data_IF_853280707476
#
_entry.id   IF_853280707476
#
_cell.length_a   1.000
_cell.length_b   1.000
_cell.length_c   1.000
_cell.angle_alpha   90.00
_cell.angle_beta   90.00
_cell.angle_gamma   90.00
#
_symmetry.space_group_name_H-M   'P 1'
#
loop_
_entity.id
_entity.type
_entity.pdbx_description
1 polymer ?
#
# COMPACT_ATOMS: atom_id res chain seq x y z
N UNK A 1 8.16 -2.42 -4.17
CA UNK A 1 7.19 -0.98 -3.88
C UNK A 1 8.74 0.12 -3.90
N UNK A 2 8.63 1.30 -4.31
CA UNK A 2 9.24 2.51 -4.12
C UNK A 2 8.83 2.98 -2.39
N UNK A 3 10.30 2.65 -1.75
CA UNK A 3 10.00 2.61 -0.73
C UNK A 3 10.70 4.37 0.04
N UNK A 4 9.55 5.04 0.77
CA UNK A 4 9.63 6.66 1.07
C UNK A 4 10.96 6.91 2.17
N UNK A 5 11.24 5.60 2.70
CA UNK A 5 12.21 5.38 3.87
C UNK A 5 13.64 4.98 3.47
N UNK A 6 14.95 5.60 4.34
CA UNK A 6 15.75 4.48 4.13
C UNK A 6 15.45 3.23 4.76
N UNK A 7 14.49 2.95 5.44
CA UNK A 7 14.44 1.44 6.23
C UNK A 7 13.37 1.09 6.81
N UNK A 8 12.68 0.16 6.44
CA UNK A 8 11.01 -0.06 6.82
C UNK A 8 10.93 -0.82 8.61
N UNK A 9 11.95 -0.37 9.37
CA UNK A 9 12.07 -0.57 11.09
C UNK A 9 11.58 0.88 11.41
N UNK A 10 10.43 0.31 12.40
CA UNK A 10 10.39 1.76 13.11
C UNK A 10 9.08 2.83 12.21
N UNK A 11 8.76 2.31 11.03
CA UNK A 11 8.05 3.38 10.30
C UNK A 11 6.53 2.43 9.84
N UNK A 12 5.94 3.28 9.44
CA UNK A 12 4.77 3.26 8.47
C UNK A 12 4.96 2.71 7.20
N UNK A 13 4.84 1.86 6.56
CA UNK A 13 4.87 1.22 5.36
C UNK A 13 3.91 0.45 4.89
N UNK A 14 3.76 -0.02 3.41
CA UNK A 14 3.18 -0.92 2.63
C UNK A 14 3.68 -2.56 3.64
N UNK A 15 4.76 -2.58 3.85
CA UNK A 15 5.31 -4.15 4.58
C UNK A 15 4.41 -4.76 5.69
N UNK A 16 3.71 -5.23 5.67
CA UNK A 16 2.53 -5.25 6.64
C UNK A 16 2.91 -6.70 7.32
N UNK A 17 4.81 -6.52 8.03
CA UNK A 17 4.81 -8.49 8.30
C UNK A 17 4.32 -8.51 9.80
N UNK A 18 3.92 -7.35 10.22
CA UNK A 18 3.80 -7.75 12.07
C UNK A 18 3.73 -6.38 12.68
N UNK A 19 3.66 -6.80 13.98
CA UNK A 19 4.06 -5.53 15.15
C UNK A 19 5.39 -5.03 15.14
N UNK A 20 5.62 -3.95 15.65
CA UNK A 20 7.56 -3.61 15.99
C UNK A 20 8.70 -5.07 15.74
N UNK A 21 9.28 -4.38 14.69
CA UNK A 21 9.83 -3.00 14.24
C UNK A 21 8.61 -2.95 13.28
N UNK A 22 8.19 -3.78 12.37
CA UNK A 22 7.42 -3.94 11.39
C UNK A 22 6.03 -2.80 11.24
N UNK A 23 5.41 -2.56 10.54
CA UNK A 23 3.45 -2.35 10.48
C UNK A 23 2.93 -3.40 10.35
N UNK A 24 1.73 -3.24 11.32
CA UNK A 24 0.78 -4.30 11.60
C UNK A 24 -0.44 -4.23 10.58
N UNK A 25 -1.49 -4.92 10.52
CA UNK A 25 -2.68 -5.00 9.55
C UNK A 25 -3.84 -3.34 10.23
N UNK A 26 -3.53 -3.15 11.54
CA UNK A 26 -4.42 -2.19 12.04
C UNK A 26 -3.53 -0.62 11.49
N UNK A 27 -2.00 -0.92 10.91
CA UNK A 27 -1.94 0.78 10.42
C UNK A 27 -1.86 0.35 9.66
N UNK A 28 -1.89 -0.63 8.36
CA UNK A 28 -2.63 -0.57 7.10
C UNK A 28 -3.64 -0.40 6.96
N UNK A 29 -4.75 -0.64 7.63
CA UNK A 29 -6.30 -0.88 7.75
C UNK A 29 -6.96 1.18 8.07
N UNK A 30 -5.72 1.62 8.88
CA UNK A 30 -6.11 2.75 9.13
C UNK A 30 -5.45 4.09 8.41
N UNK A 31 -4.20 3.80 8.27
CA UNK A 31 -3.25 4.82 7.86
C UNK A 31 -2.88 4.67 6.38
N UNK A 32 -2.24 3.00 6.34
CA UNK A 32 -1.72 3.28 4.49
C UNK A 32 -2.42 3.18 3.78
N UNK A 33 -3.79 2.29 3.60
CA UNK A 33 -4.43 2.10 2.62
C UNK A 33 -5.82 3.45 2.32
N UNK A 34 -5.77 3.87 3.52
CA UNK A 34 -6.82 5.45 3.22
C UNK A 34 -5.70 6.46 2.83
N UNK A 35 -4.63 6.31 3.43
CA UNK A 35 -3.29 7.64 2.40
C UNK A 35 -3.07 7.23 0.99
N UNK A 36 -3.30 5.72 0.58
CA UNK A 36 -3.35 5.69 -0.97
C UNK A 36 -4.76 6.13 -1.95
N UNK A 37 -5.70 5.22 -0.79
CA UNK A 37 -7.54 5.69 -1.36
C UNK A 37 -6.61 7.47 -1.70
N UNK A 38 -6.75 8.14 -1.13
CA UNK A 38 -7.02 9.53 -1.16
C UNK A 38 -6.14 10.02 -2.13
N UNK A 39 -4.75 9.81 -2.24
CA UNK A 39 -4.09 9.90 -2.90
C UNK A 39 -3.65 9.59 -4.80
N UNK A 40 -4.49 8.19 -4.57
CA UNK A 40 -4.75 7.71 -5.98
C UNK A 40 -6.21 8.31 -6.25
N UNK A 41 -7.01 8.76 -5.45
CA UNK A 41 -8.32 9.12 -6.24
C UNK A 41 -8.50 10.91 -6.25
N UNK A 42 -7.60 11.52 -5.34
CA UNK A 42 -6.99 13.17 -5.96
C UNK A 42 -6.32 12.96 -7.23
N UNK A 43 -5.64 12.12 -7.55
CA UNK A 43 -5.12 12.47 -9.04
C UNK A 43 -5.81 12.23 -9.75
N UNK A 44 -6.71 11.33 -10.07
CA UNK A 44 -7.91 10.79 -10.80
C UNK A 44 -8.53 12.10 -10.99
N UNK A 45 -9.38 12.72 -10.07
CA UNK A 45 -10.19 13.77 -10.31
C UNK A 45 -9.04 15.24 -10.83
N UNK A 46 -7.99 15.37 -10.42
CA UNK A 46 -6.86 15.87 -10.89
C UNK A 46 -6.76 15.85 -12.79
N UNK A 47 -7.01 14.67 -12.80
CA UNK A 47 -6.60 14.22 -14.57
C UNK A 47 -7.77 14.69 -14.86
N UNK A 48 -9.20 14.13 -14.38
CA UNK A 48 -9.95 14.90 -15.28
C UNK A 48 -10.26 15.91 -15.30
N UNK A 49 -10.07 16.70 -14.28
CA UNK A 49 -10.64 18.15 -14.18
C UNK A 49 -9.73 18.84 -15.40
N UNK A 50 -8.75 18.51 -15.49
CA UNK A 50 -7.76 18.79 -16.87
C UNK A 50 -8.23 18.39 -17.98
N UNK A 51 -8.86 17.34 -17.70
CA UNK A 51 -9.22 16.76 -19.41
C UNK A 51 -8.00 15.81 -19.76
N UNK A 52 -7.17 15.72 -19.19
CA UNK A 52 -6.05 14.89 -18.90
C UNK A 52 -6.00 13.15 -19.33
N UNK A 53 -7.26 13.01 -18.37
CA UNK A 53 -7.43 11.38 -17.97
C UNK A 53 -8.01 11.00 -19.16
N UNK A 54 -8.24 11.16 -20.09
CA UNK A 54 -8.53 10.53 -21.26
C UNK A 54 -7.62 9.87 -22.39
N UNK A 55 -6.76 10.48 -21.75
CA UNK A 55 -5.40 10.35 -22.77
C UNK A 55 -3.98 9.71 -22.41
N UNK A 56 -4.86 9.60 -21.09
CA UNK A 56 -3.18 9.03 -19.21
C UNK A 56 -3.82 8.05 -19.25
N UNK A 57 -3.07 7.17 -19.33
CA UNK A 57 -3.32 5.31 -18.44
C UNK A 57 -2.86 5.70 -16.79
N UNK A 58 -3.41 5.19 -16.08
CA UNK A 58 -2.97 5.75 -14.50
C UNK A 58 -3.09 3.94 -14.02
N UNK A 59 -2.16 3.48 -13.53
CA UNK A 59 -2.15 2.10 -12.97
C UNK A 59 -1.41 2.16 -11.53
N UNK A 60 -2.32 1.17 -10.48
CA UNK A 60 -2.02 1.02 -9.51
C UNK A 60 -1.48 -0.89 -9.41
N UNK A 61 -0.14 -1.08 -9.47
CA UNK A 61 0.55 -2.35 -9.16
C UNK A 61 1.01 -2.84 -8.20
N UNK A 62 0.72 -4.16 -7.82
CA UNK A 62 2.21 -4.43 -6.61
C UNK A 62 2.69 -5.80 -7.40
N UNK A 63 3.76 -5.95 -6.73
CA UNK A 63 4.61 -7.36 -7.22
C UNK A 63 4.14 -8.63 -6.77
N UNK A 64 3.88 -8.61 -5.51
CA UNK A 64 3.30 -10.14 -5.12
C UNK A 64 1.76 -10.02 -4.21
N UNK A 65 0.93 -11.07 -3.77
CA UNK A 65 0.48 -10.88 -3.05
C UNK A 65 0.51 -10.85 -1.82
N UNK A 66 -0.35 -10.88 -0.48
CA UNK A 66 -0.45 -11.28 1.11
C UNK A 66 -0.93 -12.56 0.86
N UNK A 67 -0.68 -13.70 2.40
CA UNK A 67 -1.09 -14.76 2.57
C UNK A 67 -2.57 -14.56 3.03
N UNK A 68 -4.01 -15.39 2.88
CA UNK A 68 -5.40 -14.99 3.11
C UNK A 68 -5.31 -14.81 4.80
N UNK A 69 -4.23 -15.41 5.60
CA UNK A 69 -4.20 -15.15 6.99
C UNK A 69 -3.24 -14.60 7.95
N UNK A 70 -3.80 -13.56 8.64
CA UNK A 70 -3.24 -13.07 9.73
C UNK A 70 -2.35 -13.75 10.42
N UNK A 71 -0.97 -13.59 10.62
CA UNK A 71 0.58 -14.28 11.00
C UNK A 71 0.24 -14.32 12.83
N UNK A 72 1.10 -14.82 13.24
CA UNK A 72 1.19 -14.19 14.77
C UNK A 72 1.94 -13.46 15.78
N UNK A 73 2.19 -12.65 14.41
CA UNK A 73 2.77 -11.14 14.88
C UNK A 73 1.75 -9.73 14.14
N UNK A 74 0.96 -10.01 13.79
CA UNK A 74 -0.52 -9.31 13.84
C UNK A 74 -0.34 -8.93 12.24
N UNK A 75 0.42 -9.26 11.08
CA UNK A 75 0.67 -9.06 9.73
C UNK A 75 0.50 -9.95 8.89
N UNK A 76 0.88 -9.82 7.40
CA UNK A 76 0.32 -11.24 6.15
C UNK A 76 2.13 -11.41 5.74
N UNK A 77 2.01 -12.43 5.46
CA UNK A 77 3.08 -13.16 4.81
C UNK A 77 3.61 -13.15 3.04
N UNK A 78 4.33 -13.02 2.63
CA UNK A 78 4.23 -12.60 1.16
C UNK A 78 3.82 -13.56 0.28
N UNK A 79 2.67 -13.83 -0.50
CA UNK A 79 2.52 -14.75 -1.27
C UNK A 79 2.78 -14.71 -2.99
N UNK A 80 4.03 -15.10 -3.35
CA UNK A 80 4.63 -14.99 -4.61
C UNK A 80 3.91 -15.63 -5.73
N UNK A 81 3.40 -17.08 -5.45
CA UNK A 81 2.64 -18.67 -5.98
C UNK A 81 1.38 -18.61 -5.98
N UNK A 82 0.66 -17.10 -6.05
CA UNK A 82 -0.70 -16.93 -6.77
C UNK A 82 -0.77 -16.56 -7.94
#
# INVERSE_FOLDING_TARGET
TVNMFETVFDEITWDIHGSRPFSDIVEMANLVAPNFDQAYSALLEDLSNRGMLKTTIVTALGEFGRTPKINPAGGRDHHPGV
#
